data_IF_600179798507
#
_entry.id   IF_600179798507
#
_cell.length_a   1.000
_cell.length_b   1.000
_cell.length_c   1.000
_cell.angle_alpha   90.00
_cell.angle_beta   90.00
_cell.angle_gamma   90.00
#
_symmetry.space_group_name_H-M   'P 1'
#
loop_
_entity.id
_entity.type
_entity.pdbx_description
1 polymer ?
#
# COMPACT_ATOMS: atom_id res chain seq x y z
N UNK A 1 -0.08 38.23 -18.69
CA UNK A 1 0.86 37.17 -18.53
C UNK A 1 0.05 36.39 -16.98
N UNK A 2 0.53 36.72 -16.15
CA UNK A 2 0.16 36.35 -14.22
C UNK A 2 -0.87 35.80 -14.15
N UNK A 3 -2.36 36.51 -14.52
CA UNK A 3 -4.08 36.38 -14.98
C UNK A 3 -4.25 34.65 -15.87
N UNK A 4 -2.94 35.04 -17.05
CA UNK A 4 -3.76 33.66 -17.88
C UNK A 4 -3.19 32.58 -17.59
N UNK A 5 -2.10 32.68 -16.40
CA UNK A 5 -0.86 31.38 -16.38
C UNK A 5 -1.94 30.70 -15.19
N UNK A 6 -2.67 31.75 -14.03
CA UNK A 6 -3.54 31.67 -12.86
C UNK A 6 -4.68 30.61 -13.99
N UNK A 7 -5.34 31.27 -14.62
CA UNK A 7 -6.51 30.43 -14.96
C UNK A 7 -6.10 29.10 -15.91
N UNK A 8 -4.76 29.13 -16.48
CA UNK A 8 -5.06 27.51 -17.21
C UNK A 8 -3.76 26.38 -16.14
N UNK A 9 -3.96 26.97 -14.73
CA UNK A 9 -3.70 26.22 -13.80
C UNK A 9 -4.65 25.76 -12.70
N UNK A 10 -5.65 26.88 -12.49
CA UNK A 10 -6.66 26.66 -11.94
C UNK A 10 -7.88 25.66 -12.39
N UNK A 11 -8.09 26.28 -14.06
CA UNK A 11 -9.49 25.14 -14.50
C UNK A 11 -8.47 24.37 -15.89
N UNK A 12 -7.57 23.15 -15.28
CA UNK A 12 -6.97 22.66 -16.10
C UNK A 12 -8.66 21.89 -17.24
N UNK A 13 -9.29 21.67 -16.49
CA UNK A 13 -10.86 21.02 -17.01
C UNK A 13 -11.44 21.85 -18.67
N UNK A 14 -11.38 23.23 -18.38
CA UNK A 14 -11.52 24.18 -19.62
C UNK A 14 -10.17 23.90 -20.65
N UNK A 15 -9.09 23.76 -20.12
CA UNK A 15 -8.00 23.19 -21.21
C UNK A 15 -9.02 22.29 -22.07
N UNK A 16 -9.56 20.88 -21.42
CA UNK A 16 -9.85 19.89 -22.36
C UNK A 16 -11.82 20.31 -22.45
N UNK A 17 -12.04 21.01 -21.98
CA UNK A 17 -13.40 20.92 -22.46
C UNK A 17 -14.18 22.37 -23.43
N UNK A 18 -13.07 23.73 -23.48
CA UNK A 18 -12.94 24.20 -24.62
C UNK A 18 -12.33 23.81 -25.67
N UNK A 19 -11.90 22.07 -25.76
CA UNK A 19 -11.68 22.01 -26.78
C UNK A 19 -12.50 20.97 -27.56
N UNK A 20 -14.03 20.18 -26.34
CA UNK A 20 -14.83 19.37 -26.78
C UNK A 20 -15.44 20.23 -27.64
N UNK A 21 -16.28 22.03 -27.01
CA UNK A 21 -16.89 22.83 -27.81
C UNK A 21 -17.15 23.41 -28.91
N UNK A 22 -15.72 23.32 -29.66
CA UNK A 22 -15.88 24.19 -30.77
C UNK A 22 -16.14 22.73 -32.06
N UNK A 23 -16.30 21.57 -31.90
CA UNK A 23 -16.71 20.31 -32.84
C UNK A 23 -18.66 20.52 -33.11
N UNK A 24 -19.11 21.10 -32.62
CA UNK A 24 -20.64 20.82 -33.06
C UNK A 24 -21.12 21.43 -34.50
N UNK A 25 -20.77 20.65 -35.52
CA UNK A 25 -21.26 20.77 -36.78
C UNK A 25 -21.03 19.03 -37.24
N UNK A 26 -22.41 18.28 -37.34
CA UNK A 26 -22.13 16.86 -38.26
C UNK A 26 -20.95 16.79 -38.47
N UNK A 27 -20.39 16.11 -37.16
CA UNK A 27 -18.86 15.13 -37.34
C UNK A 27 -19.42 13.42 -36.84
N UNK A 28 -18.76 12.95 -37.74
CA UNK A 28 -18.59 11.22 -37.58
C UNK A 28 -17.87 11.09 -36.47
N UNK A 29 -18.29 10.09 -35.35
CA UNK A 29 -17.44 9.35 -34.24
C UNK A 29 -15.81 9.57 -34.42
N UNK A 30 -15.17 9.13 -35.57
CA UNK A 30 -13.99 8.81 -36.17
C UNK A 30 -13.32 10.90 -35.94
N UNK A 31 -13.97 11.47 -36.51
CA UNK A 31 -14.08 13.08 -36.39
C UNK A 31 -13.09 13.54 -35.68
N UNK A 32 -14.50 13.07 -34.08
CA UNK A 32 -14.32 13.14 -32.69
C UNK A 32 -13.23 12.75 -32.18
N UNK A 33 -12.62 11.68 -32.64
CA UNK A 33 -11.41 11.00 -32.05
C UNK A 33 -10.44 11.58 -32.38
N UNK A 34 -10.26 11.63 -33.61
CA UNK A 34 -9.65 12.52 -34.26
C UNK A 34 -9.17 13.97 -33.84
N UNK A 35 -9.90 14.93 -33.49
CA UNK A 35 -10.27 16.31 -32.94
C UNK A 35 -9.09 16.01 -31.61
N UNK A 36 -10.21 15.25 -30.89
CA UNK A 36 -9.36 15.06 -29.20
C UNK A 36 -7.54 14.82 -29.34
N UNK A 37 -7.51 13.73 -29.78
CA UNK A 37 -5.96 13.21 -30.05
C UNK A 37 -4.78 15.00 -30.12
N UNK A 38 -5.97 15.95 -31.78
CA UNK A 38 -5.08 17.02 -31.71
C UNK A 38 -5.15 18.07 -30.40
N UNK A 39 -6.32 18.28 -29.82
CA UNK A 39 -6.40 18.90 -28.73
C UNK A 39 -5.75 18.83 -27.72
N UNK A 40 -5.21 17.02 -27.28
CA UNK A 40 -4.76 16.52 -26.19
C UNK A 40 -2.90 17.01 -26.55
N UNK A 41 -2.56 17.01 -27.74
CA UNK A 41 -0.99 17.39 -28.42
C UNK A 41 -0.96 18.77 -27.97
N UNK A 42 -2.22 19.90 -28.07
CA UNK A 42 -1.59 21.16 -27.81
C UNK A 42 -1.79 21.71 -26.52
N UNK A 43 -2.77 20.54 -25.23
CA UNK A 43 -2.35 20.58 -24.26
C UNK A 43 -1.06 19.69 -23.59
N UNK A 44 -0.62 18.87 -24.11
CA UNK A 44 1.11 18.24 -23.75
C UNK A 44 1.60 19.72 -23.78
N UNK A 45 1.73 20.67 -24.96
CA UNK A 45 2.67 21.54 -25.26
C UNK A 45 2.32 22.85 -24.14
N UNK A 46 1.09 22.62 -23.91
CA UNK A 46 0.50 23.93 -22.92
C UNK A 46 0.99 23.53 -21.53
N UNK A 47 0.81 22.53 -20.74
CA UNK A 47 1.37 22.07 -19.62
C UNK A 47 2.89 22.59 -19.50
N UNK A 48 3.85 22.16 -20.60
CA UNK A 48 5.09 21.70 -20.68
C UNK A 48 5.53 23.26 -20.23
N UNK A 49 4.68 24.30 -21.03
CA UNK A 49 5.18 25.85 -21.21
C UNK A 49 5.19 26.46 -19.82
N UNK A 50 3.47 25.95 -19.45
CA UNK A 50 2.98 26.71 -18.00
C UNK A 50 3.97 26.11 -17.06
N UNK A 51 4.59 25.12 -16.84
CA UNK A 51 5.30 24.62 -16.29
C UNK A 51 6.76 25.29 -15.97
N UNK A 52 7.34 25.44 -17.26
CA UNK A 52 8.58 26.26 -17.38
C UNK A 52 8.01 27.15 -16.75
N UNK A 53 7.59 28.33 -16.76
CA UNK A 53 6.95 29.57 -16.65
C UNK A 53 6.82 29.56 -15.24
N UNK A 54 6.17 29.05 -14.52
CA UNK A 54 6.14 28.85 -13.22
C UNK A 54 7.60 28.24 -12.56
N UNK A 55 8.17 27.66 -12.92
CA UNK A 55 8.85 27.04 -12.54
C UNK A 55 10.43 28.13 -12.33
N UNK A 56 10.52 28.85 -13.49
CA UNK A 56 11.53 29.58 -14.05
C UNK A 56 11.19 30.92 -12.99
N UNK A 57 10.34 30.92 -12.87
CA UNK A 57 9.41 32.40 -12.35
C UNK A 57 8.96 32.60 -10.61
N UNK A 58 9.22 31.13 -10.32
CA UNK A 58 8.58 31.03 -8.90
C UNK A 58 9.85 31.24 -7.87
N UNK A 59 10.95 31.18 -8.11
CA UNK A 59 11.93 31.79 -7.20
C UNK A 59 12.10 33.89 -7.24
N UNK A 60 12.10 34.08 -8.53
CA UNK A 60 11.75 36.02 -8.26
C UNK A 60 10.30 36.11 -7.72
N UNK A 61 9.21 35.26 -7.91
CA UNK A 61 7.68 35.60 -7.66
C UNK A 61 6.60 35.07 -6.83
N UNK A 62 7.48 34.93 -5.60
CA UNK A 62 6.15 34.14 -4.64
C UNK A 62 4.99 33.53 -4.79
N UNK A 63 4.42 34.43 -5.57
CA UNK A 63 2.88 34.10 -5.52
C UNK A 63 2.78 33.19 -6.95
N UNK A 64 3.80 32.72 -7.16
CA UNK A 64 3.61 31.94 -8.51
C UNK A 64 4.18 30.67 -7.63
N UNK A 65 4.99 30.56 -7.09
CA UNK A 65 5.67 28.98 -6.33
C UNK A 65 4.23 28.54 -5.49
N UNK A 66 3.44 29.45 -5.26
CA UNK A 66 2.51 28.41 -4.61
C UNK A 66 1.53 27.81 -5.48
N UNK A 67 1.57 27.96 -6.97
CA UNK A 67 1.01 27.18 -8.04
C UNK A 67 1.67 26.26 -8.69
N UNK A 68 2.98 26.07 -8.14
CA UNK A 68 4.11 25.13 -8.37
C UNK A 68 3.40 23.25 -8.71
N UNK A 69 2.53 23.13 -7.29
CA UNK A 69 1.68 21.94 -7.15
C UNK A 69 1.10 21.97 -8.22
N UNK A 70 0.07 22.86 -8.48
CA UNK A 70 -0.78 22.29 -9.13
C UNK A 70 -0.22 22.57 -10.94
N UNK A 71 0.82 23.36 -11.17
CA UNK A 71 1.28 22.91 -12.58
C UNK A 71 1.91 21.53 -12.87
N UNK A 72 2.48 21.03 -11.50
CA UNK A 72 3.05 19.53 -11.46
C UNK A 72 1.99 18.69 -12.07
N UNK A 73 1.13 18.82 -10.93
CA UNK A 73 -0.06 17.76 -11.34
C UNK A 73 -1.15 17.68 -12.38
N UNK A 74 -1.43 19.12 -13.28
CA UNK A 74 -2.11 18.67 -14.74
C UNK A 74 -0.91 18.56 -14.88
N UNK A 75 0.47 19.33 -15.37
CA UNK A 75 1.83 18.14 -15.93
C UNK A 75 1.72 16.79 -16.53
N UNK A 76 1.48 16.18 -15.07
CA UNK A 76 1.84 15.25 -14.60
C UNK A 76 0.52 14.13 -15.32
N UNK A 77 -1.32 14.64 -15.35
CA UNK A 77 -2.08 13.70 -15.31
C UNK A 77 -2.48 13.60 -17.21
N UNK A 78 -2.17 15.24 -17.84
CA UNK A 78 -2.35 15.28 -19.00
C UNK A 78 -0.83 14.64 -20.07
N UNK A 79 0.24 14.24 -19.68
CA UNK A 79 1.07 13.57 -20.09
C UNK A 79 0.87 12.31 -19.96
N UNK A 80 0.73 11.62 -18.81
CA UNK A 80 0.40 10.28 -18.58
C UNK A 80 -0.83 9.94 -19.29
N UNK A 81 -1.87 10.61 -19.88
CA UNK A 81 -2.93 10.05 -20.03
C UNK A 81 -3.18 9.25 -21.03
N UNK A 82 -2.55 9.23 -21.85
CA UNK A 82 -3.17 8.01 -23.12
C UNK A 82 -2.30 6.60 -22.94
N UNK A 83 -1.56 6.74 -21.92
CA UNK A 83 -0.48 5.73 -21.10
C UNK A 83 -1.29 5.17 -20.31
N UNK A 84 -2.44 5.51 -19.83
CA UNK A 84 -3.32 5.01 -18.62
C UNK A 84 -4.54 3.60 -19.93
N UNK A 85 -4.77 4.05 -20.93
CA UNK A 85 -5.29 3.47 -21.87
C UNK A 85 -5.14 2.44 -22.94
N UNK A 86 -3.71 2.14 -22.19
CA UNK A 86 -2.75 1.13 -22.86
C UNK A 86 -3.34 0.21 -23.33
N UNK A 87 -3.23 -0.97 -24.49
CA UNK A 87 -3.84 -2.19 -24.93
C UNK A 87 -5.29 -2.34 -24.15
N UNK A 88 -6.33 -1.24 -24.20
CA UNK A 88 -7.34 -0.84 -24.41
C UNK A 88 -8.20 -0.18 -25.72
N UNK A 89 -8.67 -1.19 -26.66
CA UNK A 89 -8.50 -1.03 -28.02
C UNK A 89 -10.06 -0.09 -28.24
N UNK A 90 -10.99 0.41 -26.81
CA UNK A 90 -12.12 0.69 -27.26
C UNK A 90 -11.70 2.09 -26.75
N UNK A 91 -10.62 1.98 -26.09
CA UNK A 91 -10.34 3.98 -25.80
C UNK A 91 -10.05 4.57 -26.81
N UNK A 92 -10.19 6.08 -27.34
CA UNK A 92 -9.73 6.74 -28.03
C UNK A 92 -8.34 7.10 -28.65
N UNK A 93 -7.72 6.42 -27.39
CA UNK A 93 -6.35 6.71 -27.43
C UNK A 93 -5.30 5.43 -28.08
N UNK A 94 -5.94 4.33 -27.93
CA UNK A 94 -5.55 3.23 -29.26
C UNK A 94 -5.78 3.28 -30.01
N UNK A 95 -4.77 3.14 -31.51
CA UNK A 95 -5.16 3.45 -32.66
C UNK A 95 -6.06 1.68 -33.04
N UNK A 96 -7.60 1.94 -33.49
CA UNK A 96 -7.88 0.69 -34.06
C UNK A 96 -7.41 0.20 -34.79
N UNK A 97 -7.68 -1.25 -35.46
CA UNK A 97 -7.13 -1.86 -37.08
C UNK A 97 -7.70 -0.92 -38.12
N UNK A 98 -8.91 -0.25 -37.83
CA UNK A 98 -9.55 0.94 -38.71
C UNK A 98 -8.77 2.05 -39.14
N UNK A 99 -8.22 2.39 -38.04
CA UNK A 99 -7.34 3.78 -37.92
C UNK A 99 -5.80 3.90 -38.13
N UNK A 100 -5.15 2.53 -38.80
CA UNK A 100 -4.00 2.64 -38.88
C UNK A 100 -4.03 2.74 -40.26
N UNK A 101 -5.16 2.43 -40.95
CA UNK A 101 -5.09 2.50 -42.55
C UNK A 101 -5.23 3.95 -42.82
N UNK A 102 -5.74 4.87 -42.27
CA UNK A 102 -6.46 6.16 -42.12
C UNK A 102 -5.70 7.39 -41.74
N UNK A 103 -4.42 6.69 -41.45
CA UNK A 103 -3.14 7.34 -41.15
C UNK A 103 -3.23 8.35 -39.79
N UNK A 104 -4.50 7.77 -38.86
CA UNK A 104 -5.03 8.31 -37.63
C UNK A 104 -3.92 7.46 -36.66
N UNK A 105 -2.31 7.47 -36.87
CA UNK A 105 -2.04 6.88 -35.60
C UNK A 105 -1.77 6.82 -34.38
N UNK A 106 -0.97 6.28 -33.32
CA UNK A 106 -0.70 6.33 -32.41
C UNK A 106 -0.21 7.97 -32.11
N UNK A 107 -0.75 8.86 -31.31
CA UNK A 107 -1.20 10.03 -30.90
C UNK A 107 0.55 10.31 -30.08
N UNK A 108 1.19 9.38 -29.61
CA UNK A 108 2.42 9.39 -28.45
C UNK A 108 3.47 10.08 -29.53
N UNK A 109 3.50 9.45 -31.02
CA UNK A 109 4.70 9.90 -32.01
C UNK A 109 4.58 11.37 -32.35
N UNK A 110 3.76 12.24 -32.29
CA UNK A 110 3.74 13.55 -33.00
C UNK A 110 3.29 14.68 -32.02
N UNK A 111 3.94 14.62 -30.46
CA UNK A 111 3.45 15.31 -29.43
C UNK A 111 4.44 16.80 -29.41
N UNK A 112 5.96 16.18 -29.55
CA UNK A 112 7.03 16.96 -29.21
C UNK A 112 7.90 17.17 -30.69
N UNK A 113 7.14 16.41 -31.67
CA UNK A 113 7.83 16.50 -33.14
C UNK A 113 7.84 15.21 -34.04
N UNK A 114 8.50 14.75 -34.67
CA UNK A 114 8.37 13.35 -35.28
C UNK A 114 8.72 12.31 -34.76
N UNK A 115 8.17 11.07 -34.31
CA UNK A 115 8.88 10.04 -33.83
C UNK A 115 9.46 10.54 -32.32
N UNK A 116 8.83 10.90 -31.55
CA UNK A 116 9.26 11.79 -29.74
C UNK A 116 8.71 10.79 -28.97
N UNK A 117 8.13 9.91 -29.45
CA UNK A 117 7.70 8.66 -28.12
C UNK A 117 8.44 8.66 -27.00
N UNK A 118 9.56 8.84 -26.62
CA UNK A 118 10.94 8.45 -25.84
C UNK A 118 10.43 9.65 -24.90
N UNK A 119 10.77 10.49 -25.54
CA UNK A 119 10.93 12.41 -25.36
C UNK A 119 9.28 12.48 -24.07
N UNK A 120 8.17 12.12 -24.64
CA UNK A 120 7.01 11.84 -24.23
C UNK A 120 6.57 11.09 -22.55
N UNK A 121 7.20 9.92 -22.75
CA UNK A 121 7.45 9.12 -21.53
C UNK A 121 8.55 9.52 -20.75
N UNK A 122 9.60 10.61 -21.03
CA UNK A 122 10.94 10.82 -20.50
C UNK A 122 9.86 12.05 -19.65
N UNK A 123 9.19 12.69 -20.33
CA UNK A 123 8.40 13.80 -19.56
C UNK A 123 7.28 13.69 -18.89
N UNK A 124 6.83 12.72 -19.01
CA UNK A 124 5.77 11.88 -18.17
C UNK A 124 6.41 11.97 -16.92
N UNK A 125 7.63 10.70 -16.91
CA UNK A 125 8.30 10.08 -15.60
C UNK A 125 8.45 11.04 -15.01
N UNK A 126 9.42 12.14 -15.96
CA UNK A 126 9.67 13.77 -15.14
C UNK A 126 8.57 14.23 -14.06
N UNK A 127 7.59 14.58 -14.93
CA UNK A 127 6.18 15.25 -14.24
C UNK A 127 5.61 14.10 -12.85
N UNK A 128 5.57 12.92 -12.77
CA UNK A 128 5.56 11.90 -12.09
C UNK A 128 6.05 12.31 -10.84
N UNK A 129 7.51 12.19 -11.07
CA UNK A 129 8.49 12.61 -9.95
C UNK A 129 8.16 13.62 -9.08
N UNK A 130 8.27 14.97 -10.40
CA UNK A 130 7.60 16.31 -9.88
C UNK A 130 6.83 16.36 -8.98
N UNK A 131 5.41 15.69 -9.43
CA UNK A 131 4.41 15.91 -8.30
C UNK A 131 4.16 14.85 -7.77
N UNK A 132 5.13 13.79 -7.06
CA UNK A 132 5.01 12.67 -6.10
C UNK A 132 5.98 13.60 -5.06
N UNK A 133 6.79 14.51 -5.53
CA UNK A 133 7.68 14.87 -4.74
C UNK A 133 6.39 16.00 -3.96
N UNK A 134 5.51 17.06 -4.46
CA UNK A 134 4.63 17.90 -3.90
C UNK A 134 3.76 17.21 -3.42
N UNK A 135 3.70 15.87 -3.77
CA UNK A 135 2.75 15.53 -2.46
C UNK A 135 3.47 15.03 -1.40
N UNK A 136 4.41 14.22 -1.71
CA UNK A 136 5.24 13.23 -0.28
C UNK A 136 5.56 14.97 0.60
N UNK A 137 5.30 16.33 0.16
CA UNK A 137 5.80 17.21 1.26
C UNK A 137 4.66 18.04 0.99
N UNK A 138 2.99 17.73 1.10
CA UNK A 138 2.23 18.07 1.17
C UNK A 138 1.36 19.15 1.49
N UNK A 139 2.16 18.60 3.30
CA UNK A 139 2.06 19.94 4.21
C UNK A 139 2.65 21.10 4.26
N UNK A 140 3.95 21.10 3.78
CA UNK A 140 4.73 22.55 3.51
C UNK A 140 4.11 23.22 2.52
N UNK A 141 3.10 22.77 1.07
CA UNK A 141 2.61 23.63 0.65
C UNK A 141 1.18 24.07 0.97
N UNK A 142 0.94 25.57 1.31
CA UNK A 142 0.00 26.10 1.63
C UNK A 142 -1.57 25.77 0.86
N UNK A 143 -1.09 25.45 -0.34
CA UNK A 143 -2.82 24.41 -1.11
C UNK A 143 -2.97 23.38 -0.95
N UNK A 144 -1.73 22.68 -0.77
CA UNK A 144 -2.10 20.64 -0.93
C UNK A 144 -2.49 20.42 0.84
N UNK A 145 -1.97 21.29 1.87
CA UNK A 145 -2.11 21.55 3.46
C UNK A 145 -4.17 21.82 3.63
N UNK A 146 -4.32 22.57 2.75
CA UNK A 146 -5.84 22.51 2.93
C UNK A 146 -6.53 21.23 2.03
N UNK A 147 -6.03 20.96 1.16
CA UNK A 147 -6.61 19.66 0.92
C UNK A 147 -7.20 18.59 1.47
N UNK A 148 -8.61 18.16 1.70
CA UNK A 148 -8.81 17.03 2.27
C UNK A 148 -8.37 15.93 1.89
N UNK A 149 -7.56 14.90 3.01
CA UNK A 149 -7.04 14.03 2.90
C UNK A 149 -7.11 12.67 1.98
N UNK A 150 -8.58 12.50 1.76
CA UNK A 150 -8.78 11.78 0.78
C UNK A 150 -8.31 11.88 -0.37
N UNK A 151 -8.12 13.28 -0.89
CA UNK A 151 -7.74 14.04 -2.03
C UNK A 151 -6.15 13.10 -2.54
N UNK A 152 -6.12 13.58 -1.79
CA UNK A 152 -4.09 13.26 -1.35
C UNK A 152 -3.82 11.70 -1.15
N UNK A 153 -4.72 10.99 -0.86
CA UNK A 153 -4.81 9.56 -1.12
C UNK A 153 -5.40 8.85 -2.04
N UNK A 154 -6.10 9.87 -2.96
CA UNK A 154 -6.62 9.03 -4.54
C UNK A 154 -5.62 10.08 -5.72
N UNK A 155 -4.80 10.72 -5.59
CA UNK A 155 -3.83 11.69 -6.03
C UNK A 155 -2.37 10.80 -6.01
N UNK A 156 -2.48 10.47 -5.03
CA UNK A 156 -1.29 9.10 -4.88
C UNK A 156 -1.44 8.18 -5.52
N UNK A 157 -2.93 7.03 -5.21
CA UNK A 157 -3.19 6.47 -6.22
C UNK A 157 -3.01 6.04 -7.79
N UNK A 158 -3.47 7.45 -8.08
CA UNK A 158 -3.11 7.73 -9.46
C UNK A 158 -1.74 7.72 -10.04
N UNK A 159 -0.42 8.32 -9.03
CA UNK A 159 0.98 8.03 -9.87
C UNK A 159 1.01 6.56 -9.94
N UNK A 160 0.12 5.89 -9.30
CA UNK A 160 0.59 4.37 -9.27
C UNK A 160 -0.04 2.96 -10.39
N UNK A 161 -1.15 3.96 -10.52
CA UNK A 161 -2.67 2.98 -11.31
C UNK A 161 -2.94 3.45 -12.71
N UNK A 162 -3.08 2.49 -13.37
CA UNK A 162 -3.51 3.18 -14.70
C UNK A 162 -4.85 4.36 -15.12
N UNK A 163 -5.92 3.58 -14.56
CA UNK A 163 -7.58 4.30 -14.18
C UNK A 163 -7.97 4.14 -12.85
N UNK A 164 -7.52 3.78 -12.10
CA UNK A 164 -8.14 3.34 -10.46
C UNK A 164 -6.97 1.88 -9.98
N UNK A 165 -7.97 1.51 -8.80
CA UNK A 165 -6.88 0.82 -7.92
C UNK A 165 -7.44 -0.44 -8.42
N UNK A 166 -8.51 -0.66 -9.72
CA UNK A 166 -8.74 -2.25 -10.31
C UNK A 166 -7.87 -2.31 -11.51
N UNK A 167 -7.46 -1.63 -11.89
CA UNK A 167 -7.11 -1.42 -13.57
C UNK A 167 -5.44 -1.31 -13.88
N UNK A 168 -4.91 -1.68 -12.99
CA UNK A 168 -3.44 -2.22 -12.82
C UNK A 168 -2.00 -1.21 -12.62
N UNK A 169 -1.17 -1.55 -12.57
CA UNK A 169 0.00 -0.49 -12.62
C UNK A 169 0.24 0.59 -14.01
N UNK A 170 0.17 1.87 -13.88
CA UNK A 170 0.10 2.64 -14.64
C UNK A 170 1.94 2.42 -15.25
N UNK A 171 2.32 2.33 -16.26
CA UNK A 171 3.13 1.58 -17.12
C UNK A 171 3.54 2.97 -18.47
N UNK A 172 4.57 4.19 -18.13
CA UNK A 172 5.06 5.05 -18.45
C UNK A 172 6.14 4.72 -19.44
N UNK A 173 5.91 4.05 -20.82
CA UNK A 173 6.52 3.16 -21.86
C UNK A 173 6.48 3.92 -23.14
N UNK A 174 7.14 4.39 -23.64
CA UNK A 174 7.76 4.55 -25.03
C UNK A 174 7.22 4.10 -25.89
N UNK A 175 6.64 2.73 -26.08
CA UNK A 175 5.91 1.13 -26.70
C UNK A 175 4.95 2.05 -26.88
N UNK A 176 4.62 1.76 -28.78
CA UNK A 176 3.05 2.13 -28.78
C UNK A 176 2.17 1.84 -28.35
N UNK A 177 0.70 2.47 -28.12
CA UNK A 177 -0.41 2.61 -27.15
C UNK A 177 -1.01 0.78 -27.61
N UNK A 178 -0.95 0.54 -28.30
CA UNK A 178 -1.45 -1.18 -28.79
C UNK A 178 -0.50 -1.87 -28.35
N UNK A 179 0.38 -1.60 -27.92
CA UNK A 179 1.64 -2.77 -27.29
C UNK A 179 1.50 -2.76 -25.78
N UNK A 180 1.59 -3.88 -25.51
CA UNK A 180 1.76 -4.38 -24.08
C UNK A 180 3.31 -3.93 -23.71
N UNK A 181 3.28 -3.51 -21.88
CA UNK A 181 4.18 -3.04 -21.47
C UNK A 181 4.21 -3.18 -20.17
N UNK A 182 5.48 -3.98 -19.58
CA UNK A 182 5.96 -4.15 -18.70
C UNK A 182 6.14 -3.24 -17.33
N UNK A 183 5.54 -2.77 -16.72
CA UNK A 183 6.16 -2.04 -15.43
C UNK A 183 8.02 -2.29 -15.19
N UNK A 184 8.52 -0.89 -15.58
CA UNK A 184 9.96 -0.67 -15.40
C UNK A 184 11.04 -0.50 -14.20
N UNK A 185 11.89 -0.20 -13.65
CA UNK A 185 12.46 0.00 -12.68
C UNK A 185 11.87 1.13 -11.82
N UNK A 186 11.17 2.13 -12.34
CA UNK A 186 11.29 3.63 -12.38
C UNK A 186 9.77 3.37 -11.70
N UNK A 187 8.68 2.83 -12.27
CA UNK A 187 7.46 2.63 -11.74
C UNK A 187 7.72 1.64 -10.44
N UNK A 188 8.28 0.63 -10.95
CA UNK A 188 8.09 -0.37 -9.07
C UNK A 188 8.59 0.54 -8.35
N UNK A 189 9.44 1.72 -8.37
CA UNK A 189 10.30 2.81 -7.22
C UNK A 189 9.07 3.74 -6.64
N UNK A 190 8.28 4.24 -7.50
CA UNK A 190 7.31 5.54 -7.27
C UNK A 190 6.27 4.51 -6.25
N UNK A 191 6.41 3.31 -7.17
CA UNK A 191 4.71 2.12 -6.38
C UNK A 191 5.89 2.12 -4.60
N UNK A 192 6.61 1.86 -4.81
CA UNK A 192 7.23 1.07 -3.20
C UNK A 192 7.52 2.37 -2.66
N UNK A 193 7.64 3.87 -2.81
CA UNK A 193 7.80 4.86 -2.50
C UNK A 193 6.25 5.22 -1.88
N UNK A 194 5.80 5.07 -2.93
CA UNK A 194 4.15 5.71 -2.44
C UNK A 194 3.83 4.69 -1.20
N UNK A 195 3.95 3.39 -1.07
CA UNK A 195 3.92 2.74 -0.40
C UNK A 195 4.49 2.23 0.79
N UNK A 196 5.62 2.65 1.03
CA UNK A 196 6.37 2.70 2.25
C UNK A 196 6.40 4.19 2.94
N UNK A 197 5.96 5.24 2.26
CA UNK A 197 5.96 6.46 2.84
C UNK A 197 4.55 7.15 2.77
N UNK A 198 3.66 6.39 2.38
CA UNK A 198 2.06 6.81 2.43
C UNK A 198 1.05 5.53 3.07
N UNK A 199 0.94 4.89 1.86
CA UNK A 199 -0.46 3.76 2.84
C UNK A 199 -0.08 2.96 3.78
N UNK A 200 1.08 2.21 3.97
CA UNK A 200 1.17 1.51 5.13
C UNK A 200 1.35 2.21 6.14
N UNK A 201 2.29 3.41 6.52
CA UNK A 201 1.92 4.39 7.38
C UNK A 201 0.35 4.59 8.39
N UNK A 202 -0.50 4.76 6.66
CA UNK A 202 -1.90 5.22 7.11
C UNK A 202 -2.90 4.00 6.86
N UNK A 203 -2.45 2.88 7.36
CA UNK A 203 -3.02 0.97 7.56
C UNK A 203 -3.58 0.92 6.29
N UNK A 204 -3.56 1.32 5.02
CA UNK A 204 -3.95 0.54 4.21
C UNK A 204 -2.94 -0.66 3.48
N UNK A 205 -2.76 -1.51 3.96
CA UNK A 205 -1.50 -2.73 3.70
C UNK A 205 -2.57 -3.71 2.69
N UNK A 206 -4.03 -3.94 2.63
CA UNK A 206 -5.36 -4.50 1.67
C UNK A 206 -5.00 -3.88 0.37
N UNK A 207 -4.86 -2.29 0.11
CA UNK A 207 -4.52 -1.55 -0.72
C UNK A 207 -3.18 -1.71 -1.68
N UNK A 208 -2.20 -2.39 -0.50
CA UNK A 208 -0.81 -2.05 -1.14
C UNK A 208 -0.86 -3.41 -2.14
N UNK A 209 -1.61 -4.63 -1.29
CA UNK A 209 -1.06 -6.06 -2.11
C UNK A 209 -1.72 -5.80 -4.27
N UNK A 210 -2.62 -4.83 -4.12
CA UNK A 210 -2.61 -5.04 -5.66
C UNK A 210 -1.69 -3.99 -5.99
N UNK A 211 -0.98 -3.38 -5.67
CA UNK A 211 -0.23 -2.55 -6.11
C UNK A 211 1.46 -3.60 -5.87
N UNK A 212 1.67 -4.34 -5.23
CA UNK A 212 2.81 -4.68 -5.27
C UNK A 212 3.08 -6.20 -6.06
N UNK A 213 1.62 -7.31 -6.06
CA UNK A 213 1.44 -8.33 -6.44
C UNK A 213 1.47 -7.78 -8.36
N UNK A 214 1.12 -6.30 -8.46
CA UNK A 214 0.89 -6.29 -10.06
C UNK A 214 2.33 -5.60 -10.84
N UNK A 215 3.41 -5.01 -9.92
CA UNK A 215 4.17 -4.44 -10.14
C UNK A 215 5.78 -5.11 -10.73
N UNK A 216 5.02 -6.30 -9.44
CA UNK A 216 6.15 -7.55 -9.59
C UNK A 216 5.74 -8.44 -11.12
N UNK A 217 7.53 -8.63 -11.69
CA UNK A 217 6.91 -9.58 -13.27
C UNK A 217 6.21 -11.42 -13.09
N UNK A 218 6.65 -11.47 -11.65
CA UNK A 218 6.31 -12.68 -11.10
C UNK A 218 4.72 -12.99 -10.64
N UNK A 219 4.00 -12.05 -11.16
CA UNK A 219 2.42 -11.95 -10.51
C UNK A 219 1.55 -12.88 -10.29
N UNK A 220 2.32 -14.30 -11.12
CA UNK A 220 1.60 -15.77 -10.84
C UNK A 220 2.06 -16.69 -9.51
N UNK A 221 3.07 -16.10 -8.92
CA UNK A 221 4.28 -17.20 -8.28
C UNK A 221 3.73 -16.40 -6.95
N UNK A 222 3.77 -15.19 -6.68
CA UNK A 222 3.41 -14.11 -5.75
C UNK A 222 2.08 -14.38 -5.06
N UNK A 223 1.41 -14.43 -6.00
CA UNK A 223 -0.14 -15.13 -5.43
C UNK A 223 -0.22 -16.49 -5.07
N UNK A 224 0.41 -17.45 -5.65
CA UNK A 224 0.21 -18.60 -5.36
C UNK A 224 1.17 -18.84 -3.99
N UNK A 225 2.13 -18.08 -3.18
CA UNK A 225 2.92 -18.16 -2.22
C UNK A 225 1.66 -17.80 -1.40
N UNK A 226 1.54 -17.02 -1.86
CA UNK A 226 0.17 -15.91 -1.01
C UNK A 226 -0.95 -16.68 0.15
N UNK A 227 -1.06 -17.78 -1.33
CA UNK A 227 -2.56 -18.68 -1.04
C UNK A 227 -1.70 -19.62 -0.17
N UNK A 228 -0.58 -20.34 -0.38
CA UNK A 228 -0.20 -20.99 0.20
C UNK A 228 -0.02 -20.79 1.66
N UNK A 229 0.61 -18.94 2.34
CA UNK A 229 0.88 -19.09 3.42
C UNK A 229 -0.37 -18.82 3.94
N UNK A 230 -1.56 -18.28 3.08
CA UNK A 230 -2.62 -17.81 3.83
C UNK A 230 -3.63 -19.58 4.63
N UNK A 231 -3.44 -20.29 3.52
CA UNK A 231 -3.56 -21.85 3.70
C UNK A 231 -2.86 -22.18 4.93
N UNK A 232 -2.03 -21.99 5.28
CA UNK A 232 -1.07 -22.48 6.35
C UNK A 232 -1.33 -21.77 7.58
N UNK A 233 -1.93 -20.49 7.52
CA UNK A 233 -2.39 -19.85 8.65
C UNK A 233 -3.63 -20.42 9.13
N UNK A 234 -4.78 -20.73 7.94
CA UNK A 234 -5.92 -21.46 8.00
C UNK A 234 -5.68 -22.89 8.82
N UNK A 235 -4.80 -23.76 8.12
CA UNK A 235 -4.71 -24.64 8.58
C UNK A 235 -4.22 -24.98 10.04
N UNK A 236 -3.39 -23.82 10.73
CA UNK A 236 -2.42 -23.58 11.80
C UNK A 236 -3.97 -23.67 13.10
N UNK A 237 -5.03 -22.39 12.31
CA UNK A 237 -5.87 -22.09 13.78
C UNK A 237 -7.38 -22.90 13.36
N UNK A 238 -7.08 -23.93 12.66
CA UNK A 238 -8.23 -24.90 12.60
C UNK A 238 -7.80 -25.98 13.30
N UNK A 239 -6.58 -26.52 13.20
CA UNK A 239 -6.03 -27.41 13.55
C UNK A 239 -6.13 -27.33 15.41
N UNK A 240 -5.35 -26.25 15.68
CA UNK A 240 -5.35 -25.70 17.19
C UNK A 240 -7.19 -25.55 17.93
N UNK A 241 -7.76 -25.05 17.11
CA UNK A 241 -9.26 -24.55 17.85
C UNK A 241 -10.28 -25.41 17.28
N UNK A 242 -9.93 -26.27 16.46
CA UNK A 242 -11.24 -27.32 16.21
C UNK A 242 -10.88 -28.68 16.95
N UNK A 243 -9.80 -28.78 16.46
CA UNK A 243 -9.30 -30.32 16.56
C UNK A 243 -8.08 -30.81 17.54
N UNK A 244 -7.84 -30.04 18.56
CA UNK A 244 -6.99 -29.42 19.80
C UNK A 244 -5.69 -30.36 19.27
N UNK A 245 -5.24 -29.76 18.48
CA UNK A 245 -3.71 -30.73 17.88
C UNK A 245 -2.66 -29.61 17.87
N UNK A 246 -2.26 -29.12 18.65
CA UNK A 246 -1.33 -28.07 19.03
C UNK A 246 0.24 -28.71 18.49
N UNK A 247 0.44 -29.25 18.95
CA UNK A 247 1.69 -29.98 18.04
C UNK A 247 1.45 -29.79 16.44
N UNK A 248 0.51 -30.62 16.46
CA UNK A 248 0.15 -30.56 15.05
C UNK A 248 0.21 -28.75 14.01
N UNK A 249 -0.59 -28.54 14.69
CA UNK A 249 -0.94 -27.04 14.53
C UNK A 249 0.54 -25.95 14.51
N UNK A 250 1.28 -26.51 14.89
CA UNK A 250 2.86 -25.56 15.16
C UNK A 250 3.51 -25.96 13.63
N UNK A 251 3.05 -26.82 12.69
CA UNK A 251 3.80 -27.36 11.82
C UNK A 251 3.22 -26.53 10.41
N UNK A 252 1.70 -26.29 10.63
CA UNK A 252 1.45 -25.10 9.36
C UNK A 252 2.14 -23.98 9.94
N UNK A 253 1.92 -23.43 11.02
CA UNK A 253 2.53 -22.03 11.80
C UNK A 253 3.92 -21.61 10.76
N UNK A 254 5.03 -22.81 11.46
CA UNK A 254 6.57 -23.15 10.69
C UNK A 254 6.39 -22.71 9.42
N UNK A 255 5.59 -23.55 8.75
CA UNK A 255 5.25 -23.42 7.41
C UNK A 255 4.92 -21.93 6.86
N UNK A 256 3.95 -21.73 7.22
CA UNK A 256 3.63 -20.48 7.38
C UNK A 256 5.09 -19.28 7.18
N UNK A 257 5.47 -19.13 8.28
CA UNK A 257 6.64 -18.10 8.01
C UNK A 257 8.00 -18.52 7.30
N UNK A 258 8.18 -19.79 7.25
CA UNK A 258 8.77 -20.74 6.41
C UNK A 258 8.61 -19.80 4.34
N UNK A 259 7.13 -19.82 4.53
CA UNK A 259 6.96 -19.69 3.08
C UNK A 259 7.58 -17.77 2.86
N UNK A 260 6.80 -17.26 3.90
CA UNK A 260 6.87 -15.75 4.05
C UNK A 260 8.44 -15.32 4.22
N UNK A 261 9.62 -16.30 4.85
CA UNK A 261 10.98 -15.85 4.41
C UNK A 261 11.14 -16.12 3.05
N UNK A 262 10.92 -17.26 2.84
CA UNK A 262 11.44 -17.76 1.35
C UNK A 262 10.91 -16.30 -0.01
N UNK A 263 9.92 -16.44 0.14
CA UNK A 263 8.90 -15.03 -0.43
C UNK A 263 9.90 -13.72 -0.44
N UNK A 264 10.56 -13.81 1.00
CA UNK A 264 10.79 -12.66 1.09
C UNK A 264 12.32 -12.00 0.50
N UNK A 265 12.78 -13.75 0.28
CA UNK A 265 14.31 -13.51 -0.40
C UNK A 265 13.93 -13.59 -1.88
N UNK A 266 12.60 -14.25 -2.20
CA UNK A 266 12.49 -14.40 -3.70
C UNK A 266 12.18 -12.85 -4.50
N UNK A 267 11.46 -12.44 -3.93
CA UNK A 267 10.74 -11.69 -4.52
C UNK A 267 10.52 -10.01 -3.57
N UNK A 268 12.07 -9.78 -2.82
CA UNK A 268 11.87 -8.86 -1.85
C UNK A 268 11.00 -8.19 -1.21
N UNK A 269 11.18 -6.82 -0.98
CA UNK A 269 10.40 -5.93 -0.28
C UNK A 269 9.42 -6.02 -0.56
N UNK A 270 8.63 -6.01 -1.84
CA UNK A 270 7.32 -5.93 -2.19
C UNK A 270 6.46 -6.96 -1.27
N UNK A 271 7.01 -8.02 -1.37
CA UNK A 271 6.48 -9.45 -0.44
C UNK A 271 6.24 -9.40 0.61
N UNK A 272 7.52 -9.05 1.21
CA UNK A 272 7.65 -8.53 3.03
C UNK A 272 6.66 -7.66 3.39
N UNK A 273 6.33 -6.11 2.73
CA UNK A 273 5.49 -5.64 3.14
C UNK A 273 4.18 -6.13 3.22
N UNK A 274 3.69 -7.43 2.67
CA UNK A 274 2.28 -7.73 2.75
C UNK A 274 1.65 -8.29 3.63
N UNK A 275 2.95 -8.84 4.69
CA UNK A 275 3.20 -9.52 5.84
C UNK A 275 4.04 -8.61 7.08
N UNK A 276 3.16 -7.51 7.11
CA UNK A 276 3.57 -6.59 7.84
C UNK A 276 4.61 -7.03 9.21
N UNK A 277 5.42 -7.54 8.87
CA UNK A 277 6.58 -8.07 9.55
C UNK A 277 7.12 -7.45 11.02
N UNK A 278 7.08 -6.15 11.02
CA UNK A 278 7.05 -5.62 12.49
C UNK A 278 5.91 -6.14 13.53
N UNK A 279 4.88 -6.86 13.01
CA UNK A 279 3.67 -6.98 13.94
C UNK A 279 4.47 -8.40 14.31
N UNK A 280 4.96 -9.26 13.85
CA UNK A 280 5.40 -10.91 14.03
C UNK A 280 6.36 -10.65 14.91
N UNK A 281 7.39 -9.86 14.67
CA UNK A 281 8.81 -9.67 15.42
C UNK A 281 8.53 -8.89 16.92
N UNK A 282 7.65 -8.34 17.26
CA UNK A 282 7.38 -7.71 18.27
C UNK A 282 6.81 -8.66 19.10
N UNK A 283 5.86 -9.20 18.35
CA UNK A 283 5.17 -9.75 19.12
C UNK A 283 5.71 -11.02 20.11
N UNK A 284 7.15 -11.37 19.59
CA UNK A 284 7.55 -12.49 19.71
C UNK A 284 8.35 -12.03 21.42
N UNK A 285 8.35 -10.56 21.70
CA UNK A 285 8.92 -9.86 22.92
C UNK A 285 7.55 -10.79 24.05
N UNK A 286 6.46 -10.14 23.88
CA UNK A 286 5.25 -11.26 24.82
C UNK A 286 6.29 -12.24 25.36
N UNK A 287 6.52 -13.18 24.39
CA UNK A 287 6.95 -14.86 24.96
C UNK A 287 7.89 -14.43 26.36
N UNK A 288 8.60 -13.44 26.11
CA UNK A 288 9.88 -13.84 27.60
C UNK A 288 8.46 -13.78 28.46
N UNK A 289 7.59 -12.63 28.65
CA UNK A 289 7.32 -13.26 30.84
C UNK A 289 6.52 -14.39 30.49
N UNK A 290 6.01 -14.60 29.33
CA UNK A 290 5.22 -16.19 28.82
C UNK A 290 6.10 -17.42 29.73
N UNK A 291 6.83 -17.46 29.45
CA UNK A 291 7.77 -18.49 29.71
C UNK A 291 8.59 -18.37 30.77
N UNK A 292 8.92 -16.98 31.42
CA UNK A 292 9.37 -16.27 32.73
C UNK A 292 8.33 -17.39 33.83
N UNK A 293 7.06 -16.41 33.45
CA UNK A 293 6.28 -16.40 34.65
C UNK A 293 4.78 -17.10 34.09
N UNK A 294 4.57 -18.81 33.93
CA UNK A 294 4.44 -19.62 34.10
C UNK A 294 3.15 -19.64 34.12
N UNK A 295 2.66 -19.26 35.52
CA UNK A 295 1.83 -19.94 36.72
C UNK A 295 -0.02 -18.84 36.62
N UNK A 296 0.30 -17.57 35.99
CA UNK A 296 -0.96 -17.09 36.12
C UNK A 296 -1.81 -17.28 35.51
N UNK A 297 -1.38 -17.32 33.43
CA UNK A 297 -2.12 -16.84 32.55
C UNK A 297 -2.45 -18.38 31.97
N UNK A 298 -2.07 -19.32 32.81
CA UNK A 298 -2.09 -20.99 32.62
C UNK A 298 -3.18 -20.84 33.37
N UNK A 299 -3.60 -20.66 34.25
CA UNK A 299 -4.75 -20.37 35.16
C UNK A 299 -6.28 -20.15 34.22
N UNK A 300 -6.34 -19.25 33.39
CA UNK A 300 -7.08 -19.04 32.98
C UNK A 300 -7.83 -19.97 32.41
N UNK A 301 -9.67 -19.76 32.47
CA UNK A 301 -10.20 -20.79 31.97
C UNK A 301 -11.56 -19.58 31.22
N UNK A 302 -11.97 -20.22 29.87
CA UNK A 302 -13.26 -19.28 29.98
C UNK A 302 -14.50 -20.10 30.39
N UNK A 303 -14.85 -19.18 31.03
CA UNK A 303 -16.12 -19.86 32.15
C UNK A 303 -17.39 -19.10 32.29
N UNK A 304 -18.48 -19.30 32.61
CA UNK A 304 -19.65 -18.58 32.53
C UNK A 304 -19.92 -17.54 33.33
N UNK A 305 -18.40 -17.58 34.36
CA UNK A 305 -18.12 -16.67 35.50
C UNK A 305 -17.56 -15.71 35.51
N UNK A 306 -17.60 -14.56 34.69
CA UNK A 306 -17.33 -13.55 33.99
C UNK A 306 -16.27 -12.47 35.35
N UNK A 307 -15.06 -13.08 35.33
CA UNK A 307 -14.29 -12.89 36.65
C UNK A 307 -13.05 -11.59 35.94
N UNK A 308 -12.58 -11.04 36.16
CA UNK A 308 -11.76 -9.97 35.58
C UNK A 308 -10.28 -10.36 34.99
N UNK A 309 -9.69 -11.85 35.70
CA UNK A 309 -8.68 -12.69 34.85
C UNK A 309 -9.57 -13.03 33.26
N UNK A 310 -10.61 -13.48 33.43
CA UNK A 310 -11.15 -13.95 32.17
C UNK A 310 -11.51 -12.95 31.07
N UNK A 311 -11.86 -11.52 31.53
CA UNK A 311 -11.73 -10.66 30.05
C UNK A 311 -10.22 -9.74 30.29
N UNK A 312 -8.94 -10.45 30.74
CA UNK A 312 -7.93 -10.10 30.41
C UNK A 312 -7.49 -10.17 28.85
N UNK A 313 -7.58 -11.47 28.28
CA UNK A 313 -7.33 -10.84 26.70
C UNK A 313 -8.31 -10.12 26.44
N UNK A 314 -9.90 -10.00 26.24
CA UNK A 314 -10.57 -8.90 25.93
C UNK A 314 -9.84 -7.29 25.65
N UNK A 315 -9.70 -7.33 27.12
CA UNK A 315 -8.86 -5.94 27.72
C UNK A 315 -7.67 -5.59 27.07
N UNK A 316 -6.45 -6.41 26.55
CA UNK A 316 -5.54 -6.78 26.31
C UNK A 316 -5.90 -6.77 24.87
N UNK A 317 -6.84 -7.11 24.17
CA UNK A 317 -6.93 -6.82 22.94
C UNK A 317 -7.86 -5.54 22.43
N UNK A 318 -8.56 -4.82 23.50
CA UNK A 318 -9.53 -3.71 23.71
C UNK A 318 -8.16 -2.16 23.48
N UNK A 319 -7.22 -2.70 24.50
CA UNK A 319 -6.09 -1.95 24.75
C UNK A 319 -5.32 -1.77 23.34
N UNK A 320 -5.07 -2.46 22.73
CA UNK A 320 -3.88 -2.82 21.63
C UNK A 320 -4.52 -2.22 20.30
N UNK A 321 -5.74 -2.73 20.23
CA UNK A 321 -7.03 -1.97 19.44
C UNK A 321 -6.99 -0.30 18.94
N UNK A 322 -6.72 0.09 20.56
CA UNK A 322 -7.42 1.70 20.98
C UNK A 322 -5.98 2.32 20.71
N UNK A 323 -5.03 1.77 21.04
CA UNK A 323 -3.90 1.98 20.82
C UNK A 323 -3.57 2.33 19.08
N UNK A 324 -3.67 1.46 18.40
CA UNK A 324 -3.54 1.62 16.99
C UNK A 324 -4.65 2.26 16.29
N UNK A 325 -5.79 2.72 17.16
CA UNK A 325 -6.49 3.81 16.54
C UNK A 325 -5.68 5.11 16.93
N UNK A 326 -5.42 5.34 17.90
CA UNK A 326 -4.85 6.64 17.99
C UNK A 326 -3.74 7.04 17.62
N UNK A 327 -2.62 5.47 16.64
CA UNK A 327 -1.71 5.76 15.76
C UNK A 327 -2.13 5.93 14.70
N UNK A 328 -3.04 5.55 13.93
CA UNK A 328 -4.09 5.84 12.99
C UNK A 328 -4.57 7.08 12.77
N UNK A 329 -5.06 8.15 13.69
CA UNK A 329 -5.64 9.33 13.54
C UNK A 329 -3.93 10.06 13.94
N UNK A 330 -2.98 9.59 14.40
CA UNK A 330 -2.13 10.64 14.34
C UNK A 330 -0.94 10.37 13.44
N UNK A 331 -1.75 9.86 12.10
CA UNK A 331 -1.18 9.55 10.46
C UNK A 331 -2.09 10.31 9.67
N UNK A 332 -3.66 11.28 10.39
CA UNK A 332 -4.17 11.54 9.40
C UNK A 332 -4.69 11.09 8.73
N UNK A 333 -5.32 9.80 9.18
CA UNK A 333 -6.71 8.42 8.71
C UNK A 333 -8.04 9.42 9.91
N UNK A 334 -8.72 9.87 8.35
CA UNK A 334 -10.25 9.86 9.01
C UNK A 334 -10.77 9.17 9.94
N UNK A 335 -11.61 9.84 10.98
CA UNK A 335 -12.04 8.91 12.07
C UNK A 335 -12.87 7.73 12.27
N UNK A 336 -14.08 7.66 11.44
CA UNK A 336 -14.08 5.90 10.68
C UNK A 336 -13.31 5.07 10.40
N UNK A 337 -12.72 6.15 9.64
CA UNK A 337 -11.90 5.09 8.81
C UNK A 337 -10.44 4.34 9.68
N UNK A 338 -10.16 5.23 10.56
CA UNK A 338 -9.40 4.98 11.67
C UNK A 338 -9.76 3.85 12.61
N UNK A 339 -10.88 3.34 13.06
CA UNK A 339 -11.42 2.35 13.41
C UNK A 339 -11.51 1.05 12.68
N UNK A 340 -11.94 1.07 11.01
CA UNK A 340 -11.36 0.11 10.27
C UNK A 340 -10.53 -0.46 10.04
N UNK A 341 -9.65 0.34 9.94
CA UNK A 341 -8.14 0.32 9.61
C UNK A 341 -7.43 -0.26 10.71
N UNK A 342 -7.42 0.16 11.78
CA UNK A 342 -6.99 -0.60 12.89
C UNK A 342 -7.57 -1.49 13.28
N UNK A 343 -8.60 -1.64 13.14
CA UNK A 343 -9.05 -3.41 12.92
C UNK A 343 -8.62 -4.56 12.13
N UNK A 344 -8.63 -4.07 10.85
CA UNK A 344 -7.52 -4.72 9.71
C UNK A 344 -6.40 -4.81 10.68
N UNK A 345 -5.29 -4.27 10.66
CA UNK A 345 -4.14 -4.13 11.47
C UNK A 345 -4.26 -5.04 12.95
N UNK A 346 -5.25 -4.79 13.90
CA UNK A 346 -5.29 -5.55 14.96
C UNK A 346 -5.87 -6.89 14.73
N UNK A 347 -6.33 -7.21 13.80
CA UNK A 347 -6.83 -8.89 12.91
C UNK A 347 -5.49 -9.64 12.59
N UNK A 348 -4.81 -8.92 11.91
CA UNK A 348 -3.44 -9.12 11.07
C UNK A 348 -2.77 -9.49 12.45
N UNK A 349 -2.62 -8.70 13.35
CA UNK A 349 -1.43 -8.88 14.83
C UNK A 349 -1.83 -9.53 15.41
N UNK A 350 -3.08 -9.90 15.41
CA UNK A 350 -3.72 -10.96 16.40
C UNK A 350 -3.02 -12.12 15.96
N UNK A 351 -3.60 -12.67 14.55
CA UNK A 351 -3.13 -13.39 13.54
C UNK A 351 -1.67 -14.23 13.80
N UNK A 352 -0.72 -13.19 13.88
CA UNK A 352 0.79 -13.28 13.80
C UNK A 352 0.71 -13.51 15.66
N UNK A 353 0.58 -13.16 16.45
CA UNK A 353 0.42 -13.05 17.71
C UNK A 353 -0.04 -14.65 18.34
N UNK A 354 -0.72 -14.74 17.49
CA UNK A 354 -1.38 -16.37 17.47
C UNK A 354 -0.53 -17.25 17.05
N UNK A 355 -0.07 -16.98 15.88
CA UNK A 355 1.03 -17.69 15.39
C UNK A 355 2.52 -18.51 15.68
N UNK A 356 3.02 -16.96 16.45
CA UNK A 356 4.00 -16.95 17.84
C UNK A 356 3.77 -17.47 18.54
N UNK A 357 2.83 -17.29 19.10
CA UNK A 357 2.36 -18.04 20.56
C UNK A 357 1.90 -19.25 20.78
N UNK A 358 1.64 -19.80 19.53
CA UNK A 358 1.25 -20.95 19.37
C UNK A 358 2.52 -22.22 19.28
N UNK A 359 3.41 -21.27 17.91
CA UNK A 359 5.17 -22.20 18.11
C UNK A 359 5.94 -21.74 19.40
N UNK A 360 5.72 -20.61 20.26
CA UNK A 360 6.74 -20.41 21.40
C UNK A 360 6.27 -21.15 22.38
N UNK A 361 4.82 -21.62 22.81
CA UNK A 361 4.43 -22.23 24.12
C UNK A 361 4.57 -23.66 23.19
N UNK A 362 4.29 -24.26 22.28
CA UNK A 362 4.17 -25.65 21.71
C UNK A 362 5.80 -26.32 21.31
N UNK A 363 6.60 -25.41 21.17
CA UNK A 363 8.23 -25.65 20.57
C UNK A 363 9.04 -25.64 21.27
N UNK A 364 8.92 -24.11 21.65
CA UNK A 364 10.56 -23.20 22.25
C UNK A 364 9.83 -23.76 23.52
N UNK A 365 8.82 -23.43 24.15
CA UNK A 365 8.50 -23.59 26.16
C UNK A 365 9.01 -24.65 25.90
N UNK A 366 8.50 -25.98 25.81
CA UNK A 366 8.95 -27.07 26.78
C UNK A 366 10.36 -27.42 26.44
N UNK A 367 11.22 -26.95 25.35
CA UNK A 367 12.81 -26.92 25.57
C UNK A 367 13.86 -25.81 26.29
N UNK A 368 12.75 -24.46 26.48
CA UNK A 368 13.80 -23.45 27.33
C UNK A 368 13.03 -23.05 28.44
N UNK A 369 11.73 -23.69 28.49
CA UNK A 369 11.05 -23.15 29.76
C UNK A 369 11.40 -23.83 31.36
N UNK A 370 11.81 -23.00 32.27
CA UNK A 370 12.18 -23.25 33.71
C UNK A 370 10.89 -24.33 33.83
N UNK A 371 11.73 -25.68 34.81
CA UNK A 371 11.12 -26.78 35.14
C UNK A 371 10.04 -26.73 36.93
N UNK A 372 9.07 -25.96 36.67
CA UNK A 372 8.78 -25.54 38.09
C UNK A 372 8.05 -26.96 38.95
N UNK A 373 8.38 -27.48 39.97
CA UNK A 373 7.83 -28.89 40.60
C UNK A 373 6.71 -29.27 39.91
N UNK A 374 5.43 -28.36 39.77
CA UNK A 374 4.18 -29.22 39.61
C UNK A 374 3.31 -28.68 38.25
N UNK A 375 3.98 -28.21 37.48
CA UNK A 375 3.01 -27.81 36.18
C UNK A 375 4.38 -27.62 35.15
N UNK A 376 4.87 -28.72 34.03
CA UNK A 376 5.58 -28.20 32.89
C UNK A 376 4.15 -27.59 31.81
N UNK A 377 4.94 -26.79 31.05
CA UNK A 377 4.02 -25.64 30.39
C UNK A 377 3.84 -27.10 28.88
N UNK A 378 4.61 -28.31 28.87
CA UNK A 378 3.85 -29.14 28.14
C UNK A 378 2.39 -30.19 28.48
N UNK A 379 1.97 -30.03 29.65
CA UNK A 379 0.91 -30.56 30.49
C UNK A 379 -0.08 -29.64 29.98
N UNK A 380 0.02 -28.53 29.96
CA UNK A 380 -1.04 -27.64 28.87
C UNK A 380 -1.81 -28.47 27.72
N UNK A 381 -1.14 -28.78 27.34
CA UNK A 381 -1.67 -29.67 25.99
C UNK A 381 -1.64 -30.78 26.25
N UNK A 382 -1.58 -31.66 27.16
CA UNK A 382 -2.26 -33.51 27.38
C UNK A 382 -2.99 -33.63 28.63
N UNK A 383 -2.96 -32.87 29.10
CA UNK A 383 -4.40 -32.72 30.47
C UNK A 383 -5.48 -32.35 30.75
N UNK A 384 -6.57 -33.12 30.92
CA UNK A 384 -7.82 -32.92 30.11
C UNK A 384 -8.92 -32.04 31.13
N UNK A 385 -7.69 -31.47 32.33
CA UNK A 385 -8.25 -30.62 32.95
C UNK A 385 -8.04 -28.87 32.65
N UNK A 386 -6.80 -28.86 31.82
CA UNK A 386 -6.72 -27.56 31.38
C UNK A 386 -7.84 -26.98 30.41
N UNK A 387 -7.67 -25.53 29.97
CA UNK A 387 -8.13 -24.99 29.23
C UNK A 387 -7.04 -24.74 27.61
N UNK A 388 -6.49 -25.30 27.01
CA UNK A 388 -5.22 -24.64 26.00
C UNK A 388 -5.52 -23.97 25.09
N UNK A 389 -7.08 -23.53 24.84
CA UNK A 389 -7.45 -22.69 24.10
C UNK A 389 -7.88 -21.54 24.77
N UNK A 390 -8.28 -21.02 25.70
CA UNK A 390 -8.41 -20.03 26.90
C UNK A 390 -6.53 -19.50 27.04
N UNK A 391 -5.57 -20.24 27.61
CA UNK A 391 -4.24 -20.14 27.37
C UNK A 391 -3.82 -19.81 26.35
N UNK A 392 -3.90 -20.39 24.88
CA UNK A 392 -3.53 -19.56 24.03
C UNK A 392 -3.90 -18.70 23.38
N UNK A 393 -5.02 -18.39 23.88
CA UNK A 393 -5.95 -17.17 23.22
C UNK A 393 -5.34 -15.75 24.05
N UNK A 394 -5.30 -16.18 25.50
CA UNK A 394 -4.35 -15.24 26.36
C UNK A 394 -3.21 -14.70 25.99
N UNK A 395 -2.25 -16.06 25.58
CA UNK A 395 -1.33 -15.87 25.47
C UNK A 395 -0.97 -15.32 24.25
N UNK A 396 -1.76 -14.79 22.89
CA UNK A 396 -1.31 -14.59 21.67
C UNK A 396 -2.51 -13.05 22.13
N UNK A 397 -2.93 -12.37 22.87
CA UNK A 397 -3.45 -11.47 23.33
C UNK A 397 -2.29 -10.32 24.14
N UNK A 398 -1.45 -10.84 24.73
CA UNK A 398 -0.42 -10.65 25.50
C UNK A 398 0.73 -10.15 24.59
N UNK A 399 0.91 -11.60 23.51
CA UNK A 399 1.82 -11.14 22.42
C UNK A 399 1.48 -10.02 22.00
N UNK A 400 0.44 -9.40 21.51
CA UNK A 400 0.36 -8.35 20.68
C UNK A 400 0.05 -7.09 21.21
N UNK A 401 -0.07 -7.21 23.00
CA UNK A 401 -0.38 -5.86 23.73
C UNK A 401 1.21 -5.45 24.10
N UNK A 402 1.81 -6.58 23.91
CA UNK A 402 3.75 -6.08 24.49
C UNK A 402 4.28 -6.08 23.10
N UNK A 403 3.90 -6.47 22.13
CA UNK A 403 4.54 -6.23 20.80
C UNK A 403 3.86 -4.66 20.21
N UNK A 404 2.54 -4.55 20.36
CA UNK A 404 2.46 -3.16 20.04
C UNK A 404 2.85 -2.23 20.90
N UNK A 405 2.81 -2.00 22.51
CA UNK A 405 3.61 -0.99 23.04
C UNK A 405 5.04 -1.28 22.72
N UNK A 406 5.78 -2.13 22.85
CA UNK A 406 7.10 -2.03 22.59
C UNK A 406 7.46 -1.08 21.51
N UNK A 407 6.76 -1.69 20.23
CA UNK A 407 7.36 -0.55 19.17
C UNK A 407 7.36 0.74 19.00
N UNK A 408 5.97 1.31 19.86
CA UNK A 408 5.57 2.55 20.59
C UNK A 408 6.56 3.11 20.97
N UNK A 409 6.93 2.38 21.89
CA UNK A 409 8.47 2.82 22.70
C UNK A 409 9.41 3.00 22.12
N UNK A 410 9.65 2.38 21.06
CA UNK A 410 11.61 1.92 20.78
C UNK A 410 11.04 2.51 19.01
N UNK A 411 10.24 2.56 18.71
CA UNK A 411 10.17 3.52 17.00
C UNK A 411 9.22 4.32 16.79
N UNK A 412 9.93 5.14 15.93
CA UNK A 412 9.43 6.70 15.58
C UNK A 412 8.26 6.09 14.01
N UNK A 413 8.65 4.91 13.75
CA UNK A 413 7.84 4.48 12.27
C UNK A 413 6.36 4.04 12.89
N UNK A 414 5.72 3.84 11.95
CA UNK A 414 4.39 3.23 12.15
C UNK A 414 4.42 1.53 12.31
N UNK A 415 3.73 0.98 13.08
CA UNK A 415 3.93 -0.05 13.76
C UNK A 415 3.37 -1.56 11.89
N UNK A 416 3.00 -0.81 10.91
CA UNK A 416 2.86 -1.13 9.70
C UNK A 416 3.66 -0.82 8.74
N UNK A 417 4.72 -0.34 9.17
CA UNK A 417 6.14 0.26 8.16
C UNK A 417 7.00 -0.84 7.58
N UNK A 418 7.46 -0.94 6.49
CA UNK A 418 8.00 -2.12 6.03
C UNK A 418 9.55 -2.39 7.11
N UNK A 419 10.14 -3.47 7.23
CA UNK A 419 11.31 -3.89 8.49
C UNK A 419 12.46 -3.29 8.04
N UNK A 420 12.45 -2.55 5.99
CA UNK A 420 13.55 -1.93 5.89
C UNK A 420 13.58 -0.38 6.61
N UNK A 421 15.18 -0.23 7.08
CA UNK A 421 15.35 0.66 7.05
C UNK A 421 15.40 1.96 5.98
N UNK A 422 15.51 3.59 6.01
CA UNK A 422 15.35 4.28 5.72
C UNK A 422 16.32 3.73 4.27
N UNK A 423 16.13 4.31 2.93
CA UNK A 423 17.26 4.50 1.58
C UNK A 423 18.62 4.85 2.29
N UNK A 424 19.51 3.50 1.82
CA UNK A 424 20.87 4.08 2.39
C UNK A 424 21.43 4.83 1.02
N UNK A 425 20.88 5.30 0.30
CA UNK A 425 21.48 5.94 -0.95
C UNK A 425 20.30 7.58 -0.60
N UNK A 426 21.47 8.28 -0.06
CA UNK A 426 20.62 9.87 0.52
C UNK A 426 19.96 10.54 -0.76
N UNK A 427 18.60 10.66 0.04
CA UNK A 427 17.94 12.22 -1.70
C UNK A 427 18.81 13.38 -0.98
N UNK A 428 19.57 13.10 -2.52
CA UNK A 428 20.08 14.27 -2.88
C UNK A 428 19.59 16.03 -3.92
#
# INVERSE_FOLDING_TARGET
>A
MRRQLRFLVLCPHEILTRSLGSGTGHTSPASDEAALRVHWVRACVTVEAVWRCVDSAADAYGELARLRPLAARNRFLVLAEPMRYRTDFTSPWVPGRASVSRGTGDPTKHVFGTNTRQLLADRARAARRDWYAYLSAYQSHPLLAQAEFRRIEDELRELCTARGYCTGPLVLSPLSLDKDARPDGEDEDVAWEVLQNHLLPRFRFLEAAPLTARTTARRCYVYSVSVLACGCVLGAVVAALFFGSYQFAAIPAALCYASIGFGTAVFGRAWAALWLLRLPAAATLGMVPLIAFPDWWQRIRFDWQIGPMELAPLLLLGVSYGYLVIEARNHDVGRWRAFGRAAAVTAVGALHAFLVALLGLTVIAPVFGEKTSNTTIASLWTASDNAPVAALVTAAALCLAIGVFSQILWDERPITAPLAHTHWRGKH
#
